data_IF_082890607067
#
_entry.id   IF_082890607067
#
_cell.length_a   1.000
_cell.length_b   1.000
_cell.length_c   1.000
_cell.angle_alpha   90.00
_cell.angle_beta   90.00
_cell.angle_gamma   90.00
#
_symmetry.space_group_name_H-M   'P 1'
#
loop_
_entity.id
_entity.type
_entity.pdbx_description
1 polymer ?
#
# COMPACT_ATOMS: atom_id res chain seq x y z
N UNK A 1 15.76 -18.09 6.97
CA UNK A 1 14.77 -17.80 8.19
C UNK A 1 15.26 -18.45 9.11
N UNK A 2 14.90 -17.56 10.41
CA UNK A 2 15.01 -18.19 11.90
C UNK A 2 13.88 -18.85 12.09
N UNK A 3 13.95 -19.99 13.29
CA UNK A 3 12.74 -20.45 14.09
C UNK A 3 11.58 -19.69 14.38
N UNK A 4 11.71 -18.23 15.01
CA UNK A 4 11.15 -17.42 14.99
C UNK A 4 10.27 -17.21 14.03
N UNK A 5 11.08 -16.30 12.78
CA UNK A 5 10.62 -16.24 11.33
C UNK A 5 9.70 -17.27 11.12
N UNK A 6 9.99 -18.64 11.04
CA UNK A 6 8.82 -19.83 10.64
C UNK A 6 7.47 -20.05 11.64
N UNK A 7 8.30 -19.58 12.49
CA UNK A 7 6.56 -19.60 13.75
C UNK A 7 6.18 -18.01 13.36
N UNK A 8 5.90 -17.39 13.10
CA UNK A 8 5.38 -16.04 12.58
C UNK A 8 4.70 -16.73 11.60
N UNK A 9 4.99 -17.02 10.29
CA UNK A 9 4.07 -17.50 9.00
C UNK A 9 3.30 -18.45 9.57
N UNK A 10 3.79 -19.65 10.34
CA UNK A 10 2.59 -20.83 10.34
C UNK A 10 1.57 -20.11 11.21
N UNK A 11 1.84 -19.13 12.36
CA UNK A 11 0.68 -18.45 12.95
C UNK A 11 -0.28 -17.89 11.61
N UNK A 12 0.24 -16.76 11.02
CA UNK A 12 -0.43 -16.11 10.19
C UNK A 12 -1.33 -16.90 9.40
N UNK A 13 -0.65 -18.09 8.63
CA UNK A 13 -1.36 -19.12 7.82
C UNK A 13 -2.51 -19.68 8.61
N UNK A 14 -2.07 -20.58 9.67
CA UNK A 14 -2.78 -21.69 10.29
C UNK A 14 -4.36 -20.98 10.94
N UNK A 15 -3.95 -19.28 11.82
CA UNK A 15 -5.14 -18.75 12.55
C UNK A 15 -5.54 -17.46 11.53
N UNK A 16 -4.92 -16.77 10.46
CA UNK A 16 -5.87 -15.88 9.82
C UNK A 16 -5.79 -15.70 7.42
N UNK A 17 -5.26 -17.06 7.23
CA UNK A 17 -4.79 -17.47 6.45
C UNK A 17 -4.35 -16.81 5.80
N UNK A 18 -3.34 -15.86 5.72
CA UNK A 18 -2.44 -15.25 5.52
C UNK A 18 -0.86 -15.84 5.03
N UNK A 19 -0.50 -16.13 3.73
CA UNK A 19 0.35 -16.24 3.51
C UNK A 19 2.01 -15.82 3.49
N UNK A 20 1.62 -14.66 3.07
CA UNK A 20 2.78 -13.59 2.96
C UNK A 20 2.31 -12.65 3.50
N UNK A 21 2.91 -11.53 4.57
CA UNK A 21 2.79 -10.02 4.25
C UNK A 21 4.50 -9.59 4.10
N UNK A 22 4.87 -8.42 3.31
CA UNK A 22 5.82 -7.47 3.62
C UNK A 22 5.84 -6.64 2.81
N UNK A 23 6.68 -5.80 3.61
CA UNK A 23 7.06 -4.33 3.60
C UNK A 23 7.34 -4.14 1.92
N UNK A 24 6.98 -2.68 1.55
CA UNK A 24 7.10 -2.37 0.28
C UNK A 24 7.35 -1.14 1.04
N UNK A 25 8.81 -0.36 0.20
CA UNK A 25 9.26 0.88 0.46
C UNK A 25 8.48 2.22 -0.01
N UNK A 26 8.42 2.90 0.94
CA UNK A 26 7.31 4.01 0.40
C UNK A 26 8.01 5.60 0.30
N UNK A 27 7.80 6.35 -0.49
CA UNK A 27 8.48 7.67 -0.77
C UNK A 27 8.08 8.66 0.33
N UNK A 28 8.15 8.25 1.66
CA UNK A 28 8.00 9.76 2.49
C UNK A 28 8.98 9.78 3.24
N UNK A 29 9.16 9.71 4.25
CA UNK A 29 10.12 9.54 5.64
C UNK A 29 11.12 8.65 5.54
N UNK A 30 12.40 8.58 5.93
CA UNK A 30 13.63 7.41 6.12
C UNK A 30 12.82 6.56 6.67
N UNK A 31 13.17 5.03 6.58
CA UNK A 31 12.25 3.66 6.84
C UNK A 31 10.57 3.58 7.00
N UNK A 32 10.10 4.55 5.92
CA UNK A 32 9.00 4.37 5.47
C UNK A 32 8.64 3.09 4.53
N UNK A 33 7.06 2.40 4.88
CA UNK A 33 6.96 1.58 4.05
C UNK A 33 5.39 1.20 3.90
N UNK A 34 4.85 0.94 2.56
CA UNK A 34 3.30 -0.03 2.91
C UNK A 34 3.68 -1.26 3.25
N UNK A 35 2.69 -2.23 3.29
CA UNK A 35 2.35 -3.40 3.50
C UNK A 35 1.58 -4.07 2.35
N UNK A 36 2.14 -5.17 1.60
CA UNK A 36 1.32 -6.33 1.45
C UNK A 36 1.00 -7.26 1.91
N UNK A 37 0.05 -7.66 2.13
CA UNK A 37 -1.07 -9.04 2.86
C UNK A 37 -1.33 -9.69 1.90
N UNK A 38 -0.62 -10.91 1.69
CA UNK A 38 -1.48 -11.94 0.80
C UNK A 38 -2.21 -13.10 1.11
N UNK A 39 -3.26 -13.51 0.87
CA UNK A 39 -3.89 -15.02 0.97
C UNK A 39 -3.90 -15.57 0.06
N UNK A 40 -4.76 -16.72 0.16
CA UNK A 40 -4.94 -17.69 -1.08
C UNK A 40 -5.80 -17.11 -2.34
N UNK A 41 -6.79 -16.71 -2.17
CA UNK A 41 -7.47 -15.86 -3.04
C UNK A 41 -7.45 -14.52 -3.56
N UNK A 42 -6.64 -13.54 -2.29
CA UNK A 42 -6.81 -12.05 -2.21
C UNK A 42 -5.52 -11.34 -1.77
N UNK A 43 -5.43 -10.35 -2.40
CA UNK A 43 -4.05 -9.99 -1.66
C UNK A 43 -4.43 -8.23 -1.49
N UNK A 44 -3.93 -7.48 -0.33
CA UNK A 44 -4.06 -6.20 -0.39
C UNK A 44 -2.69 -5.32 0.19
N UNK A 45 -3.13 -3.85 -0.29
CA UNK A 45 -1.73 -3.03 -0.24
C UNK A 45 -2.16 -1.88 0.82
N UNK A 46 -1.54 -1.37 1.37
CA UNK A 46 -2.10 -0.53 2.59
C UNK A 46 -0.96 0.25 1.94
N UNK A 47 -1.00 1.41 1.56
CA UNK A 47 0.30 2.27 1.56
C UNK A 47 1.11 2.80 2.80
N UNK A 48 0.46 2.97 3.95
CA UNK A 48 0.47 4.48 4.64
C UNK A 48 0.98 5.78 4.11
N UNK A 49 1.53 6.81 4.25
CA UNK A 49 2.33 7.81 4.01
C UNK A 49 2.81 7.70 2.33
N UNK A 50 3.12 8.27 1.38
CA UNK A 50 3.90 7.98 0.48
C UNK A 50 3.00 8.97 -0.83
N UNK A 51 4.42 9.40 -1.61
CA UNK A 51 3.99 10.03 -2.86
C UNK A 51 3.74 8.95 -4.01
N UNK A 52 2.75 8.90 -5.33
CA UNK A 52 2.91 7.72 -6.00
C UNK A 52 4.47 7.39 -6.27
N UNK A 53 4.96 6.14 -6.82
CA UNK A 53 5.61 5.45 -6.50
C UNK A 53 5.83 4.47 -7.63
N UNK A 54 7.10 3.89 -8.06
CA UNK A 54 7.18 2.98 -8.94
C UNK A 54 7.09 1.45 -8.08
N UNK A 55 7.41 1.66 -6.78
CA UNK A 55 7.28 0.39 -6.09
C UNK A 55 5.92 -0.53 -6.21
N UNK A 56 5.07 1.11 -5.85
CA UNK A 56 3.90 0.84 -5.58
C UNK A 56 3.15 0.01 -7.08
N UNK A 57 3.58 0.61 -8.27
CA UNK A 57 3.19 -0.35 -9.31
C UNK A 57 3.36 -1.57 -9.53
N UNK A 58 4.92 -2.04 -9.45
CA UNK A 58 5.62 -3.15 -9.29
C UNK A 58 4.59 -4.34 -8.45
N UNK A 59 5.12 -4.26 -7.23
CA UNK A 59 4.01 -5.14 -5.87
C UNK A 59 2.64 -4.75 -5.87
N UNK A 60 1.81 -4.08 -6.30
CA UNK A 60 0.89 -3.50 -6.49
C UNK A 60 -0.31 -4.38 -7.71
N UNK A 61 0.19 -5.06 -8.32
CA UNK A 61 -0.47 -5.11 -9.59
C UNK A 61 -0.93 -6.50 -9.68
N UNK A 62 -2.74 -6.44 -10.22
CA UNK A 62 -3.57 -7.03 -9.63
C UNK A 62 -4.03 -7.70 -8.24
N UNK A 63 -4.31 -6.57 -7.57
CA UNK A 63 -4.21 -6.23 -6.13
C UNK A 63 -5.66 -6.64 -6.18
N UNK A 64 -6.21 -7.50 -4.73
CA UNK A 64 -7.95 -7.57 -4.39
C UNK A 64 -7.97 -5.57 -4.12
N UNK A 65 -7.82 -5.04 -3.10
CA UNK A 65 -7.60 -4.18 -2.21
C UNK A 65 -6.64 -3.30 -2.51
N UNK A 66 -6.63 -1.87 -2.85
CA UNK A 66 -5.92 -0.78 -2.44
C UNK A 66 -6.26 -0.30 -1.42
N UNK A 67 -5.52 -0.02 -0.38
CA UNK A 67 -5.79 1.07 0.44
C UNK A 67 -4.87 2.02 0.39
N UNK A 68 -5.47 2.82 0.19
CA UNK A 68 -4.06 4.27 -0.43
C UNK A 68 -4.57 5.76 0.30
N UNK A 69 -3.67 6.60 0.70
CA UNK A 69 -3.58 8.03 1.06
C UNK A 69 -4.16 8.57 0.31
N UNK A 70 -4.54 9.79 0.86
CA UNK A 70 -5.14 10.87 -0.13
C UNK A 70 -4.95 12.32 0.24
N UNK A 71 -4.35 12.30 1.07
CA UNK A 71 -3.89 13.61 2.07
C UNK A 71 -4.49 14.87 1.70
N UNK A 72 -3.96 15.11 -0.14
CA UNK A 72 -5.08 16.22 -0.58
C UNK A 72 -5.84 16.43 -1.58
N UNK A 73 -6.26 17.11 -1.50
CA UNK A 73 -7.37 17.11 -2.92
C UNK A 73 -6.81 17.53 -4.41
N UNK A 74 -7.20 17.03 -5.37
CA UNK A 74 -6.85 17.49 -7.19
C UNK A 74 -6.51 19.00 -7.54
N UNK A 75 -5.80 19.13 -7.67
CA UNK A 75 -5.16 20.58 -8.01
C UNK A 75 -3.92 20.78 -6.99
N UNK A 76 -3.63 20.20 -6.00
CA UNK A 76 -3.17 20.21 -4.60
C UNK A 76 -1.42 19.41 -5.02
N UNK A 77 -1.04 19.06 -5.71
CA UNK A 77 0.32 17.96 -6.50
C UNK A 77 1.08 18.54 -6.33
N UNK A 78 1.23 20.12 -6.10
CA UNK A 78 2.73 20.75 -5.74
C UNK A 78 3.09 20.92 -4.20
N UNK A 79 2.10 20.68 -3.82
CA UNK A 79 1.79 20.78 -2.31
C UNK A 79 2.10 19.43 -1.39
N UNK A 80 1.01 18.40 -2.04
CA UNK A 80 1.06 17.18 -2.06
C UNK A 80 2.70 15.87 -2.35
N UNK A 81 3.41 16.81 -2.82
CA UNK A 81 4.98 16.69 -3.41
C UNK A 81 5.72 17.28 -2.49
N UNK A 82 5.44 18.28 -1.69
CA UNK A 82 6.61 19.16 -1.22
C UNK A 82 5.86 18.14 0.50
N UNK A 83 5.32 17.47 0.40
CA UNK A 83 4.68 16.86 2.05
C UNK A 83 5.13 15.65 2.08
N UNK A 84 5.54 15.20 0.43
CA UNK A 84 5.62 13.59 0.32
C UNK A 84 4.58 13.01 0.52
N UNK A 85 3.30 13.03 -0.29
CA UNK A 85 2.14 12.76 0.26
C UNK A 85 1.25 12.45 -0.98
N UNK A 86 0.15 12.14 -1.07
CA UNK A 86 -0.57 11.80 -2.58
C UNK A 86 -1.90 12.30 -2.75
N UNK A 87 -2.30 13.00 -4.17
CA UNK A 87 -3.33 13.87 -3.50
C UNK A 87 -4.40 12.94 -4.21
N UNK A 88 -5.79 13.04 -3.90
CA UNK A 88 -6.94 11.84 -4.33
C UNK A 88 -7.00 11.62 -5.84
N UNK A 89 -6.31 12.50 -6.82
CA UNK A 89 -6.65 11.84 -7.92
C UNK A 89 -5.28 11.08 -8.31
N UNK A 90 -4.42 11.14 -7.84
CA UNK A 90 -2.67 10.44 -7.89
C UNK A 90 -3.50 8.94 -7.39
N UNK A 91 -3.92 8.95 -5.91
CA UNK A 91 -4.39 7.34 -5.39
C UNK A 91 -4.75 6.62 -6.12
N UNK A 92 -6.39 7.15 -7.04
CA UNK A 92 -7.11 6.61 -8.23
C UNK A 92 -6.24 6.04 -9.16
N UNK A 93 -5.05 7.13 -9.35
CA UNK A 93 -4.34 6.53 -10.69
C UNK A 93 -3.28 5.86 -10.14
N UNK A 94 -2.91 5.71 -9.16
CA UNK A 94 -1.94 4.05 -9.06
C UNK A 94 -3.40 2.98 -8.60
N UNK A 95 -4.12 3.30 -8.14
CA UNK A 95 -5.26 2.29 -8.30
C UNK A 95 -5.77 1.08 -9.70
N UNK A 96 -5.96 2.77 -10.26
CA UNK A 96 -6.31 2.27 -11.99
C UNK A 96 -5.46 1.18 -12.39
N UNK A 97 -3.92 2.17 -12.09
CA UNK A 97 -2.82 1.65 -13.07
C UNK A 97 -2.46 0.03 -12.46
N UNK A 98 -2.48 -0.59 -11.44
CA UNK A 98 -1.86 -1.79 -11.06
C UNK A 98 -3.43 -2.58 -11.04
N UNK A 99 -4.70 -2.27 -11.61
CA UNK A 99 -5.46 -3.22 -11.90
C UNK A 99 -6.09 -3.59 -10.17
N UNK A 100 -5.95 -2.65 -9.59
CA UNK A 100 -6.91 -2.77 -8.34
C UNK A 100 -8.46 -3.26 -8.46
N UNK A 101 -8.90 -4.33 -8.03
CA UNK A 101 -10.44 -4.80 -8.27
C UNK A 101 -10.96 -3.57 -7.15
N UNK A 102 -10.43 -2.78 -6.36
CA UNK A 102 -11.07 -1.91 -5.92
C UNK A 102 -10.13 -1.13 -5.20
N UNK A 103 -10.23 0.49 -4.63
CA UNK A 103 -9.31 1.52 -4.11
C UNK A 103 -10.19 2.18 -3.20
N UNK A 104 -9.63 2.03 -1.87
CA UNK A 104 -10.32 2.90 -0.29
C UNK A 104 -9.43 3.77 -0.25
N UNK A 105 -9.84 5.07 0.04
CA UNK A 105 -9.15 6.21 0.17
C UNK A 105 -9.78 6.44 1.67
N UNK A 106 -7.55 7.08 2.05
CA UNK A 106 -8.36 7.41 3.09
C UNK A 106 -7.17 8.41 3.82
N UNK A 107 -6.62 8.62 4.90
CA UNK A 107 -5.80 9.81 5.53
C UNK A 107 -5.95 11.27 5.06
N UNK A 108 -7.11 11.06 5.12
CA UNK A 108 -7.35 12.91 4.17
C UNK A 108 -7.36 13.95 5.20
N UNK A 109 -6.64 14.99 4.72
CA UNK A 109 -5.92 16.38 5.60
C UNK A 109 -7.73 16.72 5.77
N UNK A 110 -7.84 17.83 7.12
CA UNK A 110 -8.79 18.22 7.15
C UNK A 110 -8.76 19.67 6.28
#
# INVERSE_FOLDING_TARGET
>A
FDEDTRQFYQVLNSKLGIKRIYGVEAFHCYEAYGCVVEAEDWRILYSGDTMPNQNYLNYGKGITLLIHEATLENGLEDDAKKKNHTTTGQAITVGTSINAWRVCLTHFSP
#
